data_IF_501269137421
#
_entry.id   IF_501269137421
#
_cell.length_a   1.000
_cell.length_b   1.000
_cell.length_c   1.000
_cell.angle_alpha   90.00
_cell.angle_beta   90.00
_cell.angle_gamma   90.00
#
_symmetry.space_group_name_H-M   'P 1'
#
loop_
_entity.id
_entity.type
_entity.pdbx_description
1 polymer ?
#
# COMPACT_ATOMS: atom_id res chain seq x y z
N UNK A 1 -5.71 -0.27 -4.71
CA UNK A 1 -6.15 -1.83 -4.02
C UNK A 1 -5.04 -1.40 -2.86
N UNK A 2 -4.21 -1.93 -2.41
CA UNK A 2 -3.32 -2.22 -1.31
C UNK A 2 -2.81 -1.01 -0.84
N UNK A 3 -1.95 0.29 -1.72
CA UNK A 3 -1.91 1.21 -1.21
C UNK A 3 -2.81 2.42 -0.56
N UNK A 4 -3.79 2.26 -1.36
CA UNK A 4 -5.28 2.47 -0.63
C UNK A 4 -5.75 2.49 0.61
N UNK A 5 -5.69 1.17 0.62
CA UNK A 5 -6.33 -0.10 2.00
C UNK A 5 -5.36 0.57 3.14
N UNK A 6 -4.30 0.61 2.75
CA UNK A 6 -2.81 1.09 3.59
C UNK A 6 -2.84 2.63 3.83
N UNK A 7 -3.33 3.39 3.65
CA UNK A 7 -3.48 4.79 4.02
C UNK A 7 -4.62 4.67 4.58
N UNK A 8 -5.64 4.20 4.48
CA UNK A 8 -6.62 4.28 5.61
C UNK A 8 -6.75 3.62 7.33
N UNK A 9 -5.67 2.48 6.97
CA UNK A 9 -5.14 1.63 8.06
C UNK A 9 -4.42 2.61 9.11
N UNK A 10 -3.65 3.15 7.99
CA UNK A 10 -2.75 4.26 8.87
C UNK A 10 -3.55 5.68 9.53
N UNK A 11 -4.47 5.82 8.84
CA UNK A 11 -5.47 6.94 9.40
C UNK A 11 -5.94 6.72 10.55
N UNK A 12 -6.71 5.15 10.63
CA UNK A 12 -7.27 4.77 12.14
C UNK A 12 -6.63 4.91 13.06
N UNK A 13 -5.45 4.75 13.02
CA UNK A 13 -4.22 4.80 14.11
C UNK A 13 -4.11 5.92 14.62
N UNK A 14 -3.85 7.42 13.65
CA UNK A 14 -3.74 8.43 14.42
C UNK A 14 -5.66 8.87 14.50
N UNK A 15 -6.66 8.75 14.45
CA UNK A 15 -7.70 9.36 14.65
C UNK A 15 -7.80 9.35 16.41
N UNK A 16 -7.36 8.60 17.10
CA UNK A 16 -7.33 8.84 18.35
C UNK A 16 -6.54 10.38 19.44
N UNK A 17 -5.17 10.58 18.05
CA UNK A 17 -4.30 11.10 18.41
C UNK A 17 -5.19 13.16 18.05
N UNK A 18 -6.00 12.65 17.54
CA UNK A 18 -6.76 14.10 16.32
C UNK A 18 -7.15 14.82 17.90
N UNK A 19 -7.78 14.30 18.96
CA UNK A 19 -8.32 14.83 20.31
C UNK A 19 -7.68 14.35 21.40
N UNK A 20 -6.85 13.60 21.24
CA UNK A 20 -5.71 13.60 22.53
C UNK A 20 -4.60 14.48 22.20
N UNK A 21 -3.91 14.87 21.17
CA UNK A 21 -2.73 15.59 20.73
C UNK A 21 -2.87 17.26 21.71
N UNK A 22 -3.98 17.81 21.00
CA UNK A 22 -4.41 19.36 21.28
C UNK A 22 -4.99 19.09 23.16
N UNK A 23 -5.29 17.94 23.66
CA UNK A 23 -5.57 17.94 25.07
C UNK A 23 -4.40 18.15 25.85
N UNK A 24 -3.37 17.38 25.22
CA UNK A 24 -2.07 16.80 26.26
C UNK A 24 -1.32 18.17 25.89
N UNK A 25 -1.30 18.82 24.49
CA UNK A 25 -0.77 20.20 24.50
C UNK A 25 -1.09 21.17 25.27
N UNK A 26 -2.64 21.27 25.93
CA UNK A 26 -2.81 21.89 26.65
C UNK A 26 -2.52 22.26 27.47
N UNK A 27 -2.90 20.93 28.77
CA UNK A 27 -2.19 20.67 29.47
C UNK A 27 -0.80 20.80 30.30
N UNK A 28 0.10 20.61 29.04
CA UNK A 28 1.67 20.49 29.14
C UNK A 28 1.83 21.82 29.26
N UNK A 29 1.16 22.82 28.30
CA UNK A 29 1.67 23.99 28.86
C UNK A 29 1.09 24.59 29.98
N UNK A 30 -0.09 24.59 30.19
CA UNK A 30 -0.85 24.79 31.77
C UNK A 30 0.28 24.26 32.53
N UNK A 31 0.88 23.32 32.91
CA UNK A 31 1.97 22.75 34.00
C UNK A 31 3.36 23.40 33.76
N UNK A 32 3.15 24.21 32.54
CA UNK A 32 4.90 24.69 32.09
C UNK A 32 4.87 25.61 32.81
N UNK A 33 3.27 27.04 32.07
CA UNK A 33 3.33 28.56 32.60
C UNK A 33 3.45 28.17 34.40
N UNK A 34 2.84 27.36 35.23
CA UNK A 34 2.73 27.72 36.42
C UNK A 34 3.71 27.28 37.08
N UNK A 35 5.09 26.35 36.51
CA UNK A 35 5.94 26.35 37.05
C UNK A 35 7.42 27.22 36.34
N UNK A 36 7.23 27.97 35.06
CA UNK A 36 7.92 28.87 34.79
C UNK A 36 7.77 30.21 34.56
N UNK A 37 6.46 30.35 34.04
CA UNK A 37 5.74 31.34 34.14
C UNK A 37 6.19 32.06 32.33
N UNK A 38 6.19 33.19 32.15
CA UNK A 38 6.34 33.82 31.43
C UNK A 38 7.57 33.32 30.08
N UNK A 39 8.37 32.36 30.99
CA UNK A 39 10.09 31.40 30.36
C UNK A 39 9.69 30.91 29.49
N UNK A 40 8.29 30.17 29.60
CA UNK A 40 7.70 28.56 28.70
C UNK A 40 7.55 29.44 27.27
N UNK A 41 7.60 30.64 27.14
CA UNK A 41 6.85 31.33 25.41
C UNK A 41 8.06 31.06 24.73
N UNK A 42 9.52 31.33 25.57
CA UNK A 42 10.86 31.21 24.95
C UNK A 42 10.96 29.57 24.35
N UNK A 43 11.08 28.69 25.44
CA UNK A 43 10.54 27.44 25.06
C UNK A 43 9.56 26.72 23.91
N UNK A 44 8.84 27.43 23.63
CA UNK A 44 7.61 27.04 22.62
C UNK A 44 7.91 28.19 21.15
N UNK A 45 8.28 29.08 21.14
CA UNK A 45 9.34 29.61 20.54
C UNK A 45 10.54 28.73 19.65
N UNK A 46 11.63 28.14 20.56
CA UNK A 46 12.11 27.24 19.72
C UNK A 46 11.58 25.87 19.06
N UNK A 47 10.61 25.38 19.81
CA UNK A 47 9.72 24.50 19.46
C UNK A 47 9.25 24.45 18.32
N UNK A 48 7.86 25.37 18.05
CA UNK A 48 7.52 26.04 16.96
C UNK A 48 8.71 26.50 15.84
N UNK A 49 9.97 27.07 15.74
CA UNK A 49 10.39 27.44 14.59
C UNK A 49 11.16 26.22 14.30
N UNK A 50 11.50 25.24 15.58
CA UNK A 50 11.98 23.76 14.28
C UNK A 50 11.27 23.52 13.53
N UNK A 51 9.83 23.85 13.62
CA UNK A 51 8.75 22.99 12.57
C UNK A 51 8.94 23.44 11.17
N UNK A 52 9.35 24.85 10.75
CA UNK A 52 9.06 25.09 9.49
C UNK A 52 10.98 24.77 8.96
N UNK A 53 11.48 25.29 9.81
CA UNK A 53 12.85 24.53 9.49
C UNK A 53 13.15 22.93 9.14
N UNK A 54 12.28 22.30 9.92
CA UNK A 54 12.73 21.17 9.31
C UNK A 54 11.79 20.61 8.08
N UNK A 55 10.29 21.16 8.45
CA UNK A 55 9.72 21.17 6.83
C UNK A 55 10.57 21.45 5.62
N UNK A 56 11.30 22.63 5.72
CA UNK A 56 12.08 23.14 4.75
C UNK A 56 13.47 22.09 4.01
N UNK A 57 13.83 21.13 5.21
CA UNK A 57 14.46 20.10 4.92
C UNK A 57 14.06 18.76 4.22
N UNK A 58 12.60 18.91 4.47
CA UNK A 58 11.95 17.60 4.05
C UNK A 58 11.39 17.66 3.14
N UNK A 59 10.89 19.41 2.63
CA UNK A 59 10.73 19.56 1.09
C UNK A 59 11.91 19.03 -0.03
N UNK A 60 12.93 19.68 0.41
CA UNK A 60 14.47 19.22 -0.21
C UNK A 60 15.00 17.68 -0.78
N UNK A 61 14.36 17.19 0.66
CA UNK A 61 14.64 15.65 0.56
C UNK A 61 13.67 15.06 -0.47
N UNK A 62 12.05 15.50 -0.42
CA UNK A 62 11.36 14.82 -1.37
C UNK A 62 11.61 15.16 -3.11
N UNK A 63 12.22 16.32 -3.00
CA UNK A 63 12.62 16.82 -4.12
C UNK A 63 13.63 15.70 -5.12
N UNK A 64 15.10 15.29 -3.87
CA UNK A 64 15.73 14.31 -4.26
C UNK A 64 15.35 12.97 -4.34
N UNK A 65 13.85 12.54 -4.04
CA UNK A 65 13.31 11.22 -3.82
C UNK A 65 12.83 11.65 -4.83
N UNK A 66 12.00 12.29 -5.72
CA UNK A 66 11.36 12.48 -7.27
C UNK A 66 12.47 12.18 -8.49
N UNK A 67 13.59 12.02 -7.51
CA UNK A 67 14.67 12.02 -8.86
C UNK A 67 15.11 10.65 -9.03
N UNK A 68 15.31 9.70 -8.03
CA UNK A 68 15.56 8.12 -7.90
C UNK A 68 14.35 7.19 -8.91
N UNK A 69 13.45 7.72 -9.29
CA UNK A 69 12.32 7.05 -10.01
C UNK A 69 12.79 7.25 -11.62
N UNK A 70 13.77 8.33 -12.12
CA UNK A 70 14.38 7.85 -13.47
C UNK A 70 16.10 7.43 -13.24
N UNK A 71 15.73 6.59 -14.38
CA UNK A 71 16.22 4.75 -14.01
C UNK A 71 17.81 5.05 -14.33
N UNK A 72 18.74 6.35 -13.83
CA UNK A 72 19.66 6.27 -13.64
C UNK A 72 20.62 5.60 -12.63
N UNK A 73 20.58 4.17 -13.09
CA UNK A 73 21.39 3.17 -11.62
C UNK A 73 22.90 4.14 -11.16
N UNK A 74 23.75 4.53 -11.31
CA UNK A 74 24.86 5.28 -11.38
C UNK A 74 24.45 6.72 -10.36
N UNK A 75 23.46 6.87 -10.59
CA UNK A 75 23.25 8.50 -9.48
C UNK A 75 22.21 8.43 -8.43
N UNK A 76 21.48 7.18 -8.96
CA UNK A 76 20.62 6.33 -7.57
C UNK A 76 21.39 6.57 -6.37
N UNK A 77 23.15 5.66 -6.00
CA UNK A 77 23.50 5.84 -4.69
C UNK A 77 24.15 7.55 -4.45
N UNK A 78 24.09 8.20 -5.32
CA UNK A 78 24.48 9.18 -4.80
C UNK A 78 23.40 10.43 -4.04
N UNK A 79 22.20 9.88 -4.61
CA UNK A 79 20.90 10.13 -3.98
C UNK A 79 20.86 9.93 -2.89
N UNK A 80 20.71 8.33 -2.42
CA UNK A 80 20.39 7.56 -1.71
C UNK A 80 21.54 8.01 -0.32
N UNK A 81 22.80 8.51 -0.88
CA UNK A 81 23.61 9.23 0.36
C UNK A 81 23.10 10.92 0.53
N UNK A 82 22.78 11.78 -0.48
CA UNK A 82 21.84 12.90 -0.16
C UNK A 82 20.83 12.55 0.75
N UNK A 83 20.36 11.41 0.10
CA UNK A 83 18.79 11.45 1.11
C UNK A 83 19.37 11.32 2.88
N UNK A 84 20.26 10.26 2.69
CA UNK A 84 20.72 10.13 4.42
C UNK A 84 21.28 10.82 5.19
N UNK A 85 22.16 12.06 4.69
CA UNK A 85 22.46 12.95 4.82
C UNK A 85 21.83 13.95 5.44
N UNK A 86 20.29 13.95 4.82
CA UNK A 86 18.99 14.93 5.03
C UNK A 86 18.46 14.38 6.36
N UNK A 87 18.38 12.82 5.94
CA UNK A 87 17.17 12.30 7.48
C UNK A 87 19.01 12.77 8.87
N UNK A 88 19.81 12.84 8.55
CA UNK A 88 20.88 12.64 9.79
C UNK A 88 20.70 14.14 9.61
N UNK A 89 20.57 15.31 9.31
CA UNK A 89 20.55 16.45 9.63
C UNK A 89 19.23 16.47 10.10
N UNK A 90 17.80 16.10 10.05
CA UNK A 90 16.66 15.82 10.73
C UNK A 90 16.65 15.45 12.35
N UNK A 91 17.12 14.10 12.38
CA UNK A 91 17.43 13.53 13.68
C UNK A 91 18.46 14.49 14.16
N UNK A 92 19.10 14.87 14.02
CA UNK A 92 20.36 15.67 14.72
C UNK A 92 19.04 16.78 15.26
N UNK A 93 18.68 17.42 14.57
CA UNK A 93 17.89 18.66 14.71
C UNK A 93 16.97 18.09 16.05
N UNK A 94 16.48 17.01 15.39
CA UNK A 94 15.26 16.12 16.96
C UNK A 94 16.37 16.04 18.08
N UNK A 95 17.51 15.50 18.00
CA UNK A 95 18.25 15.34 19.15
C UNK A 95 18.69 16.79 19.94
N UNK A 96 18.95 17.72 19.56
CA UNK A 96 19.60 19.10 19.82
C UNK A 96 18.25 19.90 20.32
N UNK A 97 17.05 19.64 20.22
CA UNK A 97 15.82 20.15 20.63
C UNK A 97 15.68 20.12 21.89
N UNK A 98 15.70 19.67 22.61
CA UNK A 98 15.89 19.77 24.40
C UNK A 98 16.82 20.62 24.50
N UNK A 99 18.02 20.38 24.39
CA UNK A 99 19.37 21.14 24.92
C UNK A 99 19.01 22.59 24.98
N UNK A 100 18.83 22.75 23.48
CA UNK A 100 18.32 23.97 23.24
C UNK A 100 16.96 24.97 23.83
N UNK A 101 15.71 24.23 24.14
CA UNK A 101 14.65 24.77 24.68
C UNK A 101 15.44 25.03 26.17
N UNK A 102 15.82 23.82 26.85
CA UNK A 102 16.03 24.16 27.82
C UNK A 102 17.17 25.06 28.47
N UNK A 103 17.97 25.27 27.32
CA UNK A 103 19.26 26.63 27.93
C UNK A 103 18.55 27.62 27.73
N UNK A 104 18.25 28.05 26.47
CA UNK A 104 16.61 29.32 26.55
C UNK A 104 15.50 29.44 27.46
N UNK A 105 14.83 28.32 27.84
CA UNK A 105 13.65 28.39 28.92
C UNK A 105 14.54 28.81 30.13
N UNK A 106 15.30 28.04 30.65
CA UNK A 106 15.77 28.14 32.17
C UNK A 106 16.95 30.04 31.75
N UNK A 107 17.69 30.13 30.81
CA UNK A 107 18.59 31.36 30.45
C UNK A 107 17.48 32.15 30.82
N UNK A 108 16.08 32.62 29.90
CA UNK A 108 14.98 33.26 29.91
C UNK A 108 14.76 33.17 31.66
N UNK A 109 14.10 32.59 32.53
CA UNK A 109 13.62 32.17 33.52
C UNK A 109 14.58 32.91 34.65
N UNK A 110 16.07 32.65 34.65
CA UNK A 110 16.70 33.11 35.84
C UNK A 110 17.51 35.03 35.57
N UNK A 111 17.08 35.28 34.25
CA UNK A 111 17.42 37.02 33.72
C UNK A 111 16.30 37.53 33.86
N UNK A 112 14.35 37.45 34.00
CA UNK A 112 13.51 37.37 34.07
C UNK A 112 13.45 38.36 35.65
N UNK A 113 13.14 37.31 36.67
CA UNK A 113 13.20 37.99 38.01
C UNK A 113 14.30 37.08 38.66
N UNK A 114 15.82 37.78 38.59
CA UNK A 114 17.14 37.35 39.34
C UNK A 114 16.66 37.20 40.83
N UNK A 115 16.18 37.71 41.27
CA UNK A 115 15.78 37.68 43.11
C UNK A 115 14.77 36.77 43.42
N UNK A 116 13.63 36.56 42.71
CA UNK A 116 12.96 35.48 42.86
C UNK A 116 12.55 34.10 41.99
N UNK A 117 13.33 34.01 41.05
CA UNK A 117 13.32 33.19 40.63
C UNK A 117 14.48 32.37 40.48
N UNK A 118 14.74 31.42 41.83
CA UNK A 118 15.67 29.76 41.98
C UNK A 118 15.35 28.87 41.16
N UNK A 119 16.86 28.48 40.45
CA UNK A 119 16.57 27.58 39.01
C UNK A 119 16.98 26.76 40.62
N UNK A 120 15.81 25.85 40.75
CA UNK A 120 16.00 24.37 41.75
C UNK A 120 15.88 23.40 40.77
N UNK A 121 16.95 22.37 41.16
CA UNK A 121 16.63 20.39 40.69
C UNK A 121 15.34 20.26 40.08
N UNK A 122 14.50 20.33 41.20
CA UNK A 122 12.91 20.08 40.83
C UNK A 122 12.28 21.00 39.83
N UNK A 123 12.66 21.79 39.68
CA UNK A 123 11.65 22.63 38.50
C UNK A 123 12.33 22.60 36.97
N UNK A 124 13.96 22.39 37.27
CA UNK A 124 14.93 22.20 36.37
C UNK A 124 14.35 20.64 35.27
N UNK A 125 14.36 19.50 36.66
CA UNK A 125 13.98 18.25 35.73
C UNK A 125 12.53 18.29 35.52
N UNK A 126 11.31 18.80 36.21
CA UNK A 126 9.87 18.67 35.79
C UNK A 126 10.09 19.60 34.90
N UNK A 127 10.55 20.76 34.68
CA UNK A 127 9.93 21.38 33.02
C UNK A 127 10.69 20.54 31.98
N UNK A 128 11.73 19.57 31.57
CA UNK A 128 12.96 19.34 30.97
C UNK A 128 11.76 18.24 30.49
N UNK A 129 11.10 17.69 31.41
CA UNK A 129 10.71 15.94 31.07
C UNK A 129 8.69 16.92 30.57
N UNK A 130 7.99 17.74 30.83
CA UNK A 130 6.99 18.62 30.17
C UNK A 130 7.76 18.88 29.09
N UNK A 131 8.34 19.41 28.56
CA UNK A 131 8.95 20.07 27.30
C UNK A 131 9.37 18.58 26.45
N UNK A 132 9.82 17.45 27.03
CA UNK A 132 9.79 16.42 26.12
C UNK A 132 9.00 15.89 25.80
N UNK A 133 7.61 15.55 27.09
CA UNK A 133 6.30 15.24 26.63
C UNK A 133 5.60 16.18 25.46
N UNK A 134 5.81 17.22 25.37
CA UNK A 134 5.15 18.00 24.15
C UNK A 134 5.48 18.32 23.09
N UNK A 135 6.88 17.52 22.82
CA UNK A 135 7.57 17.12 21.28
C UNK A 135 6.57 16.46 20.19
N UNK A 136 6.22 15.49 21.07
CA UNK A 136 5.68 14.53 20.70
C UNK A 136 3.99 14.78 19.59
N UNK A 137 3.53 15.45 20.34
CA UNK A 137 2.01 15.83 19.65
C UNK A 137 2.21 16.93 18.45
N UNK A 138 3.31 17.90 18.68
CA UNK A 138 3.83 18.54 18.44
C UNK A 138 4.28 17.79 16.72
N UNK A 139 5.32 17.44 16.49
CA UNK A 139 5.60 16.30 16.07
C UNK A 139 4.91 15.80 14.84
N UNK A 140 3.87 15.10 15.20
CA UNK A 140 2.89 14.30 15.22
C UNK A 140 1.62 14.96 14.38
N UNK A 141 1.38 16.29 14.48
CA UNK A 141 0.24 17.48 13.97
C UNK A 141 0.46 17.59 12.29
N UNK A 142 1.72 18.11 12.43
CA UNK A 142 1.96 17.72 10.94
C UNK A 142 2.06 16.61 9.46
N UNK A 143 2.54 15.41 10.61
CA UNK A 143 1.83 14.24 10.26
C UNK A 143 1.00 13.73 9.74
N UNK A 144 -0.31 14.01 10.90
CA UNK A 144 -1.80 13.66 10.55
C UNK A 144 -2.43 14.70 9.07
N UNK A 145 -1.99 16.05 9.18
CA UNK A 145 -2.45 16.38 8.08
C UNK A 145 -2.40 16.13 6.47
N UNK A 146 -0.94 15.80 6.57
CA UNK A 146 -0.55 14.81 5.34
C UNK A 146 -0.86 13.60 5.46
N UNK A 147 -1.07 12.45 5.95
CA UNK A 147 -2.05 11.51 5.73
C UNK A 147 -3.64 11.77 5.81
N UNK A 148 -4.19 13.14 6.45
CA UNK A 148 -5.64 13.38 6.38
C UNK A 148 -5.97 13.62 4.96
N UNK A 149 -4.84 13.89 4.03
CA UNK A 149 -4.72 14.51 2.81
C UNK A 149 -4.80 13.08 1.52
N UNK A 150 -3.53 12.31 2.36
CA UNK A 150 -3.51 11.24 1.09
C UNK A 150 -4.77 10.38 0.80
N UNK A 151 -5.53 9.99 2.57
CA UNK A 151 -6.53 9.08 2.46
C UNK A 151 -7.73 10.10 1.73
N UNK A 152 -8.08 11.23 1.84
CA UNK A 152 -9.18 11.87 1.08
C UNK A 152 -8.79 11.74 -0.19
N UNK A 153 -7.83 11.80 -0.71
CA UNK A 153 -7.27 11.61 -2.31
C UNK A 153 -7.87 9.92 -2.51
N UNK A 154 -7.46 8.92 -1.65
CA UNK A 154 -7.68 7.86 -1.57
C UNK A 154 -9.37 7.20 -1.42
N UNK A 155 -9.90 8.06 -0.79
CA UNK A 155 -11.08 7.68 -0.83
C UNK A 155 -12.02 8.50 -1.76
N UNK A 156 -11.49 9.11 -2.42
CA UNK A 156 -12.44 9.76 -3.70
C UNK A 156 -11.88 9.41 -4.74
N UNK A 157 -10.77 7.60 -5.22
CA UNK A 157 -10.66 6.93 -5.95
C UNK A 157 -11.12 6.05 -5.28
N UNK A 158 -11.45 5.58 -4.07
CA UNK A 158 -12.63 4.42 -3.86
C UNK A 158 -13.59 4.27 -4.45
N UNK A 159 -14.35 5.79 -3.94
CA UNK A 159 -15.80 6.37 -4.12
C UNK A 159 -16.02 6.09 -5.57
N UNK A 160 -15.20 6.77 -6.47
CA UNK A 160 -15.29 6.54 -7.96
C UNK A 160 -15.17 4.94 -8.44
N UNK A 161 -14.74 4.00 -7.75
CA UNK A 161 -14.71 2.58 -8.28
C UNK A 161 -15.84 1.81 -7.49
N UNK A 162 -16.35 2.21 -6.89
CA UNK A 162 -17.27 2.07 -6.37
C UNK A 162 -18.58 2.60 -7.01
N UNK A 163 -18.57 3.60 -7.18
CA UNK A 163 -19.92 4.41 -8.36
C UNK A 163 -19.85 3.99 -9.65
N UNK A 164 -18.67 2.88 -9.91
CA UNK A 164 -18.79 2.65 -11.39
C UNK A 164 -20.33 1.92 -12.02
N UNK A 165 -20.33 1.94 -12.89
CA UNK A 165 -21.79 1.41 -13.51
C UNK A 165 -21.46 -0.27 -13.18
N UNK A 166 -22.22 -0.77 -12.44
CA UNK A 166 -22.28 -2.53 -12.87
C UNK A 166 -22.36 -2.86 -14.06
N UNK A 167 -22.39 -3.98 -14.57
CA UNK A 167 -23.14 -4.67 -15.76
C UNK A 167 -24.20 -5.54 -15.17
N UNK A 168 -25.18 -4.47 -16.09
CA UNK A 168 -26.51 -5.65 -15.89
C UNK A 168 -26.59 -6.83 -15.96
N UNK A 169 -26.50 -7.67 -15.49
CA UNK A 169 -26.91 -8.73 -15.26
C UNK A 169 -27.91 -9.90 -16.51
N UNK A 170 -28.92 -8.87 -16.80
CA UNK A 170 -30.11 -9.39 -17.75
C UNK A 170 -30.30 -8.90 -19.03
N UNK A 171 -28.74 -8.14 -19.62
CA UNK A 171 -28.39 -8.02 -21.28
C UNK A 171 -28.74 -9.04 -21.76
N UNK A 172 -28.53 -10.53 -20.98
CA UNK A 172 -28.95 -11.40 -22.30
C UNK A 172 -30.09 -11.88 -20.99
N UNK A 173 -31.70 -12.24 -21.96
CA UNK A 173 -32.54 -12.60 -21.52
C UNK A 173 -32.38 -13.93 -21.64
N UNK A 174 -31.54 -14.98 -21.19
CA UNK A 174 -31.49 -16.10 -21.20
C UNK A 174 -33.08 -16.70 -20.57
N UNK A 175 -34.20 -17.04 -20.94
CA UNK A 175 -34.69 -17.89 -20.52
C UNK A 175 -34.45 -19.27 -19.37
N UNK A 176 -34.55 -19.16 -18.98
CA UNK A 176 -34.50 -20.51 -17.64
C UNK A 176 -32.97 -20.39 -16.80
N UNK A 177 -33.24 -20.33 -15.35
CA UNK A 177 -31.96 -21.10 -14.60
C UNK A 177 -30.93 -20.18 -13.66
N UNK A 178 -31.05 -19.27 -13.02
CA UNK A 178 -29.78 -18.87 -12.23
C UNK A 178 -28.38 -19.93 -12.42
N UNK A 179 -27.52 -19.91 -13.20
CA UNK A 179 -26.17 -20.54 -13.34
C UNK A 179 -25.69 -19.35 -12.12
N UNK A 180 -24.90 -20.27 -11.31
CA UNK A 180 -24.24 -19.53 -10.26
C UNK A 180 -22.64 -19.21 -11.17
N UNK A 181 -22.32 -18.32 -11.20
CA UNK A 181 -21.18 -18.05 -11.81
C UNK A 181 -19.69 -17.93 -11.06
N UNK A 182 -19.61 -19.42 -10.10
CA UNK A 182 -18.81 -19.55 -9.14
C UNK A 182 -18.90 -20.56 -8.53
N UNK A 183 -18.21 -21.65 -9.90
CA UNK A 183 -17.33 -22.69 -9.48
C UNK A 183 -16.52 -23.41 -10.91
N UNK A 184 -15.68 -23.21 -11.13
CA UNK A 184 -14.63 -23.70 -12.09
C UNK A 184 -14.44 -25.49 -11.41
N UNK A 185 -14.74 -25.75 -9.91
CA UNK A 185 -14.55 -26.90 -9.70
C UNK A 185 -15.97 -27.84 -9.57
N UNK A 186 -16.13 -28.06 -11.20
CA UNK A 186 -16.61 -29.51 -11.59
C UNK A 186 -15.83 -30.70 -10.85
N UNK A 187 -16.57 -31.56 -9.64
CA UNK A 187 -15.55 -32.37 -8.93
C UNK A 187 -15.13 -33.14 -9.96
N UNK A 188 -13.55 -33.94 -9.90
CA UNK A 188 -12.55 -34.26 -10.69
C UNK A 188 -13.40 -35.57 -11.30
N UNK A 189 -13.66 -35.79 -12.32
CA UNK A 189 -14.28 -36.94 -12.89
C UNK A 189 -13.20 -37.29 -13.64
N UNK A 190 -12.40 -38.98 -13.00
CA UNK A 190 -11.40 -39.32 -14.26
C UNK A 190 -11.67 -39.69 -15.25
N UNK A 191 -12.87 -40.52 -15.89
CA UNK A 191 -13.03 -40.65 -17.26
C UNK A 191 -13.40 -39.57 -18.59
N UNK A 192 -13.79 -38.19 -17.57
CA UNK A 192 -13.92 -37.34 -18.52
C UNK A 192 -12.78 -36.50 -18.37
N UNK A 193 -12.27 -36.44 -17.66
CA UNK A 193 -10.45 -35.41 -17.65
C UNK A 193 -9.38 -36.18 -18.34
N UNK A 194 -9.78 -37.63 -18.59
CA UNK A 194 -8.66 -38.37 -19.11
C UNK A 194 -9.31 -38.32 -20.74
N UNK A 195 -10.55 -38.05 -21.19
CA UNK A 195 -10.96 -37.87 -22.44
C UNK A 195 -10.65 -36.69 -22.98
N UNK A 196 -11.07 -35.32 -21.99
CA UNK A 196 -10.62 -34.05 -22.40
C UNK A 196 -9.40 -33.73 -22.83
N UNK A 197 -8.24 -34.23 -22.07
CA UNK A 197 -7.08 -34.42 -22.47
C UNK A 197 -6.13 -35.04 -23.51
N UNK A 198 -6.80 -36.30 -23.95
CA UNK A 198 -6.91 -37.04 -24.66
C UNK A 198 -7.25 -35.88 -26.32
N UNK A 199 -8.58 -35.80 -26.48
CA UNK A 199 -9.51 -34.49 -27.78
C UNK A 199 -8.46 -33.25 -27.70
N UNK A 200 -7.96 -32.41 -26.49
CA UNK A 200 -7.60 -31.35 -26.40
C UNK A 200 -5.50 -31.83 -27.03
N UNK A 201 -5.05 -33.08 -27.21
CA UNK A 201 -3.85 -33.38 -27.28
C UNK A 201 -2.88 -33.27 -26.42
N UNK A 202 -3.42 -33.02 -25.05
CA UNK A 202 -2.22 -32.59 -24.14
C UNK A 202 -1.98 -33.14 -23.28
N UNK A 203 -1.82 -34.32 -23.37
CA UNK A 203 -0.66 -35.87 -22.90
C UNK A 203 0.39 -35.80 -23.34
N UNK A 204 1.01 -34.77 -24.77
CA UNK A 204 2.41 -34.74 -24.80
C UNK A 204 2.69 -33.72 -24.29
N UNK A 205 2.10 -32.78 -23.57
CA UNK A 205 2.37 -31.49 -23.11
C UNK A 205 2.82 -32.05 -21.69
N UNK A 206 1.92 -32.88 -21.15
CA UNK A 206 2.35 -33.04 -19.41
C UNK A 206 3.91 -33.87 -19.57
N UNK A 207 4.16 -35.11 -20.60
CA UNK A 207 5.36 -35.34 -20.56
C UNK A 207 6.21 -34.65 -20.62
N UNK A 208 6.40 -33.22 -20.72
CA UNK A 208 7.18 -32.34 -21.03
C UNK A 208 7.36 -31.97 -19.85
N UNK A 209 6.58 -31.75 -19.15
CA UNK A 209 6.79 -30.92 -17.31
C UNK A 209 7.38 -31.39 -16.33
N UNK A 210 8.12 -30.52 -15.84
CA UNK A 210 8.64 -31.66 -14.48
C UNK A 210 8.05 -32.11 -13.73
N UNK A 211 6.50 -32.07 -13.30
CA UNK A 211 5.98 -33.28 -12.60
C UNK A 211 4.33 -33.27 -13.39
N UNK A 212 3.97 -33.45 -14.01
CA UNK A 212 3.39 -33.84 -15.28
C UNK A 212 2.06 -32.96 -15.64
N UNK A 213 1.21 -33.71 -14.90
CA UNK A 213 -0.33 -32.72 -14.97
C UNK A 213 -0.40 -31.80 -13.38
N UNK A 214 0.48 -32.48 -12.58
CA UNK A 214 0.88 -32.13 -10.92
C UNK A 214 1.50 -30.63 -11.02
N UNK A 215 2.21 -30.13 -12.05
CA UNK A 215 2.90 -28.78 -11.72
C UNK A 215 2.43 -27.87 -12.16
N UNK A 216 2.70 -26.97 -10.94
CA UNK A 216 2.28 -25.61 -10.76
C UNK A 216 2.38 -24.63 -11.92
N UNK A 217 1.44 -24.06 -12.68
CA UNK A 217 1.79 -23.16 -13.43
C UNK A 217 1.45 -21.85 -13.00
N UNK A 218 2.52 -20.83 -13.51
CA UNK A 218 2.91 -20.04 -12.46
C UNK A 218 1.88 -18.79 -13.33
N UNK A 219 2.47 -17.14 -12.67
CA UNK A 219 1.19 -16.43 -12.71
C UNK A 219 0.75 -16.42 -14.55
N UNK A 220 -0.17 -16.14 -14.95
CA UNK A 220 -0.74 -15.78 -16.34
C UNK A 220 -0.13 -17.02 -17.21
N UNK A 221 0.37 -18.06 -16.86
CA UNK A 221 1.19 -19.63 -17.49
C UNK A 221 2.23 -18.73 -17.96
N UNK A 222 2.92 -18.50 -17.62
CA UNK A 222 4.41 -17.92 -18.15
C UNK A 222 5.26 -18.95 -17.98
N UNK A 223 5.34 -20.23 -17.83
CA UNK A 223 5.50 -21.45 -17.86
C UNK A 223 5.48 -22.39 -19.38
N UNK A 224 4.09 -21.52 -19.70
CA UNK A 224 3.54 -22.66 -21.00
C UNK A 224 3.69 -22.07 -22.21
N UNK A 225 3.88 -22.51 -23.44
CA UNK A 225 3.88 -21.93 -25.06
C UNK A 225 2.26 -21.45 -25.20
N UNK A 226 2.40 -20.54 -26.41
CA UNK A 226 0.79 -19.81 -26.28
C UNK A 226 -0.07 -20.99 -26.66
N UNK A 227 0.65 -22.30 -27.79
CA UNK A 227 -0.70 -23.11 -28.32
C UNK A 227 -1.00 -23.99 -27.23
N UNK A 228 0.32 -24.45 -25.99
CA UNK A 228 -0.38 -24.65 -24.95
C UNK A 228 -1.25 -23.86 -23.62
N UNK A 229 -1.31 -22.65 -23.67
CA UNK A 229 -2.41 -22.06 -23.15
C UNK A 229 -3.84 -21.98 -24.17
N UNK A 230 -3.89 -22.00 -24.99
CA UNK A 230 -4.49 -22.02 -25.80
C UNK A 230 -5.63 -23.40 -25.79
N UNK A 231 -4.99 -24.54 -25.54
CA UNK A 231 -5.46 -25.85 -25.48
C UNK A 231 -5.93 -26.22 -23.98
N UNK A 232 -5.06 -25.68 -22.83
CA UNK A 232 -5.34 -25.47 -21.55
C UNK A 232 -6.63 -24.71 -21.21
N UNK A 233 -6.77 -23.35 -22.28
CA UNK A 233 -8.04 -22.99 -22.18
C UNK A 233 -9.43 -23.97 -22.89
N UNK A 234 -9.12 -24.27 -23.53
CA UNK A 234 -9.75 -25.13 -24.85
C UNK A 234 -10.64 -26.28 -23.45
N UNK A 235 -9.53 -26.64 -23.03
CA UNK A 235 -10.01 -28.10 -22.48
C UNK A 235 -10.89 -27.47 -21.04
N UNK A 236 -10.38 -26.77 -20.84
CA UNK A 236 -11.46 -25.91 -19.36
C UNK A 236 -12.81 -25.75 -20.02
N UNK A 237 -13.22 -25.22 -20.74
CA UNK A 237 -13.96 -24.98 -21.60
C UNK A 237 -14.89 -26.54 -21.88
N UNK A 238 -14.31 -27.26 -22.48
CA UNK A 238 -14.88 -28.50 -22.45
C UNK A 238 -15.29 -29.34 -21.88
N UNK A 239 -14.39 -29.47 -20.66
CA UNK A 239 -14.52 -29.82 -19.00
C UNK A 239 -16.04 -29.33 -18.51
N UNK A 240 -16.40 -28.37 -18.76
CA UNK A 240 -16.84 -27.68 -18.03
C UNK A 240 -18.55 -28.29 -18.59
N UNK A 241 -18.79 -28.41 -19.64
CA UNK A 241 -20.11 -29.54 -20.47
C UNK A 241 -21.38 -28.19 -20.00
N UNK A 242 -20.78 -26.85 -20.70
CA UNK A 242 -21.96 -26.01 -21.15
C UNK A 242 -22.65 -25.92 -22.54
N UNK A 243 -24.24 -25.76 -21.97
CA UNK A 243 -24.91 -26.02 -23.21
C UNK A 243 -24.71 -25.36 -24.10
N UNK A 244 -23.83 -23.95 -24.10
CA UNK A 244 -23.50 -23.12 -25.08
C UNK A 244 -21.96 -22.78 -24.76
N UNK A 245 -21.09 -23.09 -26.09
CA UNK A 245 -19.79 -22.84 -25.50
C UNK A 245 -19.14 -21.77 -26.49
N UNK A 246 -18.82 -21.04 -25.90
CA UNK A 246 -18.06 -19.58 -27.05
C UNK A 246 -16.78 -19.72 -27.46
N UNK A 247 -16.08 -20.82 -29.01
CA UNK A 247 -14.89 -19.99 -28.86
C UNK A 247 -14.66 -19.43 -29.80
N UNK A 248 -13.23 -18.17 -29.56
CA UNK A 248 -13.22 -17.08 -29.96
C UNK A 248 -11.65 -17.52 -30.65
N UNK A 249 -11.36 -17.87 -31.36
CA UNK A 249 -10.17 -18.56 -32.55
C UNK A 249 -9.37 -19.64 -31.65
N UNK A 250 -9.71 -20.72 -31.49
CA UNK A 250 -9.37 -21.41 -30.66
C UNK A 250 -8.20 -22.10 -31.50
N UNK A 251 -7.99 -22.41 -32.20
CA UNK A 251 -7.32 -22.93 -33.43
C UNK A 251 -5.52 -21.76 -33.91
N UNK A 252 -5.80 -20.75 -33.24
CA UNK A 252 -5.19 -19.78 -33.79
C UNK A 252 -3.44 -20.16 -33.61
N UNK A 253 -3.22 -20.58 -32.83
CA UNK A 253 -1.69 -20.90 -31.91
C UNK A 253 -1.54 -21.94 -32.01
N UNK A 254 -1.97 -22.96 -32.59
CA UNK A 254 -1.65 -24.38 -32.85
C UNK A 254 -1.40 -24.81 -34.01
N UNK A 255 -0.42 -25.87 -33.91
CA UNK A 255 0.11 -26.40 -35.25
C UNK A 255 -1.17 -27.11 -36.47
N UNK A 256 -0.84 -27.22 -37.20
CA UNK A 256 -2.04 -27.68 -38.28
C UNK A 256 -2.15 -29.08 -37.86
N UNK A 257 -1.76 -29.74 -37.58
CA UNK A 257 -1.53 -31.24 -37.21
C UNK A 257 -2.21 -31.44 -36.43
N UNK A 258 -2.13 -30.42 -35.00
CA UNK A 258 -2.75 -30.70 -33.64
C UNK A 258 -4.09 -29.87 -33.90
N UNK A 259 -4.30 -28.86 -34.58
CA UNK A 259 -5.63 -28.28 -35.02
C UNK A 259 -6.44 -29.30 -35.78
N UNK A 260 -6.01 -30.11 -36.47
CA UNK A 260 -7.01 -31.26 -37.18
C UNK A 260 -7.42 -31.87 -35.92
N UNK A 261 -6.74 -32.90 -35.34
CA UNK A 261 -6.69 -33.29 -34.47
C UNK A 261 -8.07 -32.92 -33.05
N UNK A 262 -7.67 -31.41 -32.80
CA UNK A 262 -8.69 -30.93 -31.89
C UNK A 262 -9.57 -30.56 -32.81
N UNK A 263 -10.08 -30.31 -34.35
CA UNK A 263 -10.90 -29.74 -34.73
C UNK A 263 -12.51 -31.34 -34.73
N UNK A 264 -11.73 -32.64 -35.16
CA UNK A 264 -12.31 -33.73 -35.25
C UNK A 264 -12.72 -34.44 -33.91
N UNK A 265 -12.00 -34.23 -32.72
CA UNK A 265 -12.28 -34.72 -31.44
C UNK A 265 -13.06 -33.84 -30.51
N UNK A 266 -12.99 -32.38 -30.83
CA UNK A 266 -13.44 -31.16 -29.90
C UNK A 266 -14.39 -31.24 -30.40
N UNK A 267 -14.62 -30.07 -31.97
CA UNK A 267 -14.74 -29.37 -32.48
C UNK A 267 -16.38 -30.27 -33.16
N UNK A 268 -15.92 -31.49 -33.90
CA UNK A 268 -17.31 -32.45 -34.73
C UNK A 268 -17.80 -33.07 -33.22
N UNK A 269 -17.55 -33.42 -32.71
CA UNK A 269 -17.96 -34.26 -31.56
C UNK A 269 -18.76 -33.63 -30.69
N UNK A 270 -18.71 -32.13 -30.39
CA UNK A 270 -19.76 -31.59 -29.75
C UNK A 270 -20.95 -31.17 -30.96
N UNK A 271 -20.80 -31.53 -32.06
CA UNK A 271 -22.20 -31.29 -33.16
C UNK A 271 -23.00 -32.78 -32.85
N UNK A 272 -22.72 -33.66 -32.27
CA UNK A 272 -23.18 -34.78 -32.29
C UNK A 272 -24.13 -35.77 -31.34
N UNK A 273 -23.99 -34.38 -30.27
CA UNK A 273 -25.34 -35.22 -29.37
C UNK A 273 -26.45 -34.62 -28.78
#
# INVERSE_FOLDING_TARGET
MSVDIQRFQEMTSFIMLFWSAPLQVILSIYFLWRLLGISVIAGLFILIAMIPFNSWISVKMRNCQSLQILEIRKKEIMVLRRLAFYNAVITLSWSCAPFLVAVLTFGVYVNVDPVNNVLTPQVTFVGLSLFNILRFPLAVFAMIFSQAVQCAVSNRRLKSFLADDEMDPFVIESSSACYPSQELSRPYLPALYDRVVDACALRPDFATLPAGDSTEIGEKGINLSGGQKQRVSLARAVYSESDVIYLDDPLSAVDAHVGKHIFEHVICDMRGS
#
